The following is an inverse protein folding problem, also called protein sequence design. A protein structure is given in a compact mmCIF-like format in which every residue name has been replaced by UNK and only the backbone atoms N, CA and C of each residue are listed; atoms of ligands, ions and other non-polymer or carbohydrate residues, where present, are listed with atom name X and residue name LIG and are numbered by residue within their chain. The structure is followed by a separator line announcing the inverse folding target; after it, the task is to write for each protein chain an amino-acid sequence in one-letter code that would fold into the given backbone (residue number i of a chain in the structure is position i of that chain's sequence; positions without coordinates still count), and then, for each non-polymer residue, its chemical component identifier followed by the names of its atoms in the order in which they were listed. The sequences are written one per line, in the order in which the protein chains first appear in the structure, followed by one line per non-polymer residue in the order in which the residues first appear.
data_IF_253270185126
#
_entry.id   IF_253270185126
#
_cell.length_a   1.000
_cell.length_b   1.000
_cell.length_c   1.000
_cell.angle_alpha   90.00
_cell.angle_beta   90.00
_cell.angle_gamma   90.00
#
_symmetry.space_group_name_H-M   'P 1'
#
loop_
_entity.id
_entity.type
_entity.pdbx_description
1 polymer ?
#
# COMPACT_ATOMS: atom_id res chain seq x y z
N UNK A 1 -15.89 20.80 -5.40
CA UNK A 1 -15.97 19.51 -4.26
C UNK A 1 -14.58 19.22 -4.31
N UNK A 2 -14.04 18.70 -3.49
CA UNK A 2 -12.88 18.29 -3.00
C UNK A 2 -11.66 17.57 -4.17
N UNK A 3 -12.65 16.64 -4.62
CA UNK A 3 -12.33 15.72 -5.68
C UNK A 3 -11.51 16.05 -7.25
N UNK A 4 -12.66 17.33 -7.43
CA UNK A 4 -11.84 17.41 -8.97
C UNK A 4 -10.96 19.27 -8.67
N UNK A 5 -11.40 19.91 -7.69
CA UNK A 5 -11.17 21.18 -7.16
C UNK A 5 -9.67 21.29 -6.41
N UNK A 6 -9.44 19.80 -5.59
CA UNK A 6 -7.83 19.93 -4.94
C UNK A 6 -6.99 19.16 -5.87
N UNK A 7 -5.62 19.65 -5.79
CA UNK A 7 -4.77 19.35 -6.62
C UNK A 7 -3.89 18.12 -6.15
N UNK A 8 -4.30 17.58 -4.74
CA UNK A 8 -4.54 16.00 -3.97
C UNK A 8 -5.21 15.37 -4.65
N UNK A 9 -6.28 15.44 -4.44
CA UNK A 9 -7.35 14.16 -5.03
C UNK A 9 -6.82 14.27 -6.73
N UNK A 10 -7.04 15.66 -7.19
CA UNK A 10 -6.97 16.17 -9.12
C UNK A 10 -7.53 14.79 -9.88
N UNK A 11 -8.71 15.07 -9.23
CA UNK A 11 -9.64 13.50 -9.95
C UNK A 11 -8.88 12.55 -10.24
N UNK A 12 -8.26 11.93 -9.47
CA UNK A 12 -8.15 10.77 -9.53
C UNK A 12 -7.91 9.56 -8.03
N UNK A 13 -8.36 8.46 -8.28
CA UNK A 13 -8.75 7.69 -7.55
C UNK A 13 -7.78 6.87 -6.77
N UNK A 14 -6.28 7.77 -6.77
CA UNK A 14 -5.33 7.05 -6.18
C UNK A 14 -4.87 8.62 -5.24
N UNK A 15 -4.13 8.52 -4.17
CA UNK A 15 -2.89 9.29 -3.34
C UNK A 15 -1.85 9.25 -3.72
N UNK A 16 -1.23 10.53 -4.11
CA UNK A 16 0.32 10.25 -3.44
C UNK A 16 1.25 10.87 -2.21
N UNK A 17 1.26 9.57 -2.06
CA UNK A 17 2.21 10.01 -0.53
C UNK A 17 3.56 10.58 0.08
N UNK A 18 4.03 10.79 -1.37
CA UNK A 18 5.68 11.22 -1.17
C UNK A 18 6.60 10.51 -1.76
N UNK A 19 7.87 10.61 -1.16
CA UNK A 19 8.92 10.18 -1.56
C UNK A 19 10.04 10.09 -0.61
N UNK A 20 10.56 9.18 -0.30
CA UNK A 20 11.68 9.39 0.79
C UNK A 20 13.22 8.16 -0.03
N UNK A 21 14.65 9.07 0.48
CA UNK A 21 15.42 7.95 0.61
C UNK A 21 16.14 7.00 1.50
N UNK A 22 16.07 5.68 0.69
CA UNK A 22 16.44 4.45 1.61
C UNK A 22 17.53 3.65 1.28
N UNK A 23 18.46 3.53 2.37
CA UNK A 23 20.02 2.85 2.41
C UNK A 23 19.51 1.32 2.29
N UNK A 24 19.71 0.40 1.20
CA UNK A 24 19.41 -0.79 1.14
C UNK A 24 20.95 -1.16 1.25
N UNK A 25 21.71 -0.75 2.68
CA UNK A 25 23.34 -1.55 3.10
C UNK A 25 24.58 -0.97 2.14
N UNK A 26 25.36 -1.36 2.86
CA UNK A 26 26.82 -0.74 2.77
C UNK A 26 27.34 -0.57 1.77
N UNK A 27 26.62 -0.49 0.23
CA UNK A 27 27.67 -0.14 -0.97
C UNK A 27 26.95 0.26 -2.09
N UNK A 28 25.72 0.51 -2.08
CA UNK A 28 24.73 0.91 -2.86
C UNK A 28 24.39 2.67 -2.70
N UNK A 29 23.70 3.17 -3.94
CA UNK A 29 23.44 4.13 -3.80
C UNK A 29 21.97 4.68 -3.17
N UNK A 30 21.25 5.65 -2.35
CA UNK A 30 20.29 5.41 -1.54
C UNK A 30 19.24 5.20 -2.65
N UNK A 31 18.36 4.08 -2.44
CA UNK A 31 16.95 4.01 -3.51
C UNK A 31 15.84 4.92 -2.93
N UNK A 32 15.34 5.60 -3.88
CA UNK A 32 14.21 6.63 -3.69
C UNK A 32 13.23 5.37 -3.67
N UNK A 33 12.24 5.72 -2.74
CA UNK A 33 10.74 4.95 -2.41
C UNK A 33 9.71 6.18 -2.84
N UNK A 34 9.25 6.19 -4.01
CA UNK A 34 7.84 6.60 -3.66
C UNK A 34 6.55 6.08 -3.54
N UNK A 35 5.39 6.38 -2.83
CA UNK A 35 4.25 6.09 -2.47
C UNK A 35 3.12 6.54 -2.89
N UNK A 36 2.22 5.02 -3.80
CA UNK A 36 0.88 6.04 -4.16
C UNK A 36 0.19 4.55 -3.28
N UNK A 37 -0.87 5.46 -3.44
CA UNK A 37 -1.97 4.24 -2.76
C UNK A 37 -3.40 4.41 -3.86
N UNK A 38 -3.72 3.24 -4.40
CA UNK A 38 -4.98 3.32 -5.14
C UNK A 38 -5.84 3.17 -3.93
N UNK A 39 -7.07 4.06 -4.22
CA UNK A 39 -8.24 4.05 -3.60
C UNK A 39 -9.35 4.46 -4.59
N UNK A 40 -10.07 4.74 -3.45
CA UNK A 40 -12.06 4.67 -4.43
C UNK A 40 -12.38 5.79 -3.30
N UNK A 41 -12.77 7.27 -3.85
CA UNK A 41 -13.56 8.20 -3.49
C UNK A 41 -14.60 8.06 -3.66
N UNK A 42 -15.82 8.23 -2.76
CA UNK A 42 -17.23 8.57 -2.69
C UNK A 42 -17.81 9.46 -2.57
N UNK A 43 -18.94 10.05 -3.59
CA UNK A 43 -19.53 11.20 -3.17
C UNK A 43 -20.10 10.71 -1.95
N UNK A 44 -20.73 11.46 -1.15
CA UNK A 44 -20.86 11.89 0.44
C UNK A 44 -22.52 11.67 0.93
N UNK A 45 -23.48 12.30 -0.70
CA UNK A 45 -24.65 12.06 -0.59
C UNK A 45 -25.27 10.77 -1.26
N UNK A 46 -24.03 10.72 -2.11
CA UNK A 46 -24.93 9.04 -2.69
C UNK A 46 -24.18 7.86 -2.40
N UNK A 47 -22.77 7.99 -1.91
CA UNK A 47 -22.22 6.92 -1.41
C UNK A 47 -21.77 6.37 -2.78
N UNK A 48 -21.62 6.47 -4.02
CA UNK A 48 -21.05 6.04 -5.82
C UNK A 48 -19.84 6.76 -5.68
N UNK A 49 -18.94 5.58 -6.27
CA UNK A 49 -17.71 6.07 -6.71
C UNK A 49 -18.20 7.49 -7.91
N UNK A 50 -17.06 8.64 -7.66
CA UNK A 50 -17.23 9.97 -7.84
C UNK A 50 -16.62 9.26 -9.16
N UNK A 51 -17.25 10.34 -10.34
CA UNK A 51 -16.87 10.06 -11.83
C UNK A 51 -15.50 10.62 -12.07
N UNK A 52 -14.69 9.74 -12.11
CA UNK A 52 -13.18 10.54 -13.07
C UNK A 52 -13.16 9.97 -14.41
N UNK A 53 -11.46 10.17 -14.75
CA UNK A 53 -10.91 9.89 -15.81
C UNK A 53 -10.69 8.08 -15.95
N UNK A 54 -10.43 7.52 -14.74
CA UNK A 54 -10.33 5.95 -15.14
C UNK A 54 -11.45 4.74 -14.01
N UNK A 55 -12.35 5.75 -13.77
CA UNK A 55 -14.08 4.87 -13.14
C UNK A 55 -14.96 4.30 -13.76
N UNK A 56 -14.67 4.19 -15.12
CA UNK A 56 -15.13 3.24 -16.07
C UNK A 56 -14.63 1.95 -16.40
N UNK A 57 -13.50 1.77 -15.16
CA UNK A 57 -12.92 0.44 -14.77
C UNK A 57 -13.11 0.02 -13.54
N UNK A 58 -13.51 -1.45 -13.51
CA UNK A 58 -13.32 -1.82 -11.99
C UNK A 58 -12.32 -1.57 -11.10
N UNK A 59 -12.66 -1.41 -9.50
CA UNK A 59 -11.44 -1.10 -8.87
C UNK A 59 -10.62 -2.10 -8.90
N UNK A 60 -10.65 -3.59 -9.10
CA UNK A 60 -9.40 -4.48 -9.25
C UNK A 60 -9.28 -4.59 -10.20
N UNK A 61 -9.29 -4.20 -11.41
CA UNK A 61 -8.16 -3.45 -12.86
C UNK A 61 -7.38 -2.34 -12.61
N UNK A 62 -8.12 -1.24 -12.03
CA UNK A 62 -7.62 0.05 -12.24
C UNK A 62 -6.64 0.13 -10.99
N UNK A 63 -6.52 -0.21 -10.09
CA UNK A 63 -5.61 -0.74 -8.89
C UNK A 63 -4.40 -1.18 -9.35
N UNK A 64 -4.32 -1.88 -10.54
CA UNK A 64 -3.27 -2.98 -11.00
C UNK A 64 -2.66 -2.13 -12.12
N UNK A 65 -3.16 -0.54 -12.61
CA UNK A 65 -2.40 0.01 -13.59
C UNK A 65 -0.79 0.85 -12.77
N UNK A 66 0.29 0.47 -14.17
CA UNK A 66 1.49 0.54 -14.23
C UNK A 66 1.66 1.96 -14.50
N UNK A 67 1.36 2.90 -15.41
CA UNK A 67 1.73 4.14 -15.23
C UNK A 67 0.40 5.18 -15.22
N UNK A 68 1.05 5.84 -14.20
CA UNK A 68 0.17 6.96 -13.70
C UNK A 68 0.53 8.43 -14.24
N UNK A 69 -0.67 8.94 -14.53
CA UNK A 69 -0.26 10.51 -14.99
C UNK A 69 -1.52 11.15 -14.31
N UNK A 70 -1.03 12.16 -13.68
CA UNK A 70 -1.71 13.55 -12.58
C UNK A 70 -0.71 14.68 -12.94
N UNK A 71 -0.78 15.75 -13.75
CA UNK A 71 -0.18 16.64 -13.90
C UNK A 71 -0.54 18.28 -12.36
N UNK A 72 0.76 18.04 -12.07
CA UNK A 72 0.57 19.16 -10.63
C UNK A 72 0.50 18.54 -9.72
N UNK A 73 -0.32 17.37 -9.89
CA UNK A 73 -0.59 16.05 -8.50
C UNK A 73 0.13 16.67 -7.20
N UNK A 74 -0.24 16.67 -6.10
CA UNK A 74 0.86 17.21 -4.45
C UNK A 74 0.50 15.93 -4.17
N UNK A 75 1.44 15.89 -3.28
CA UNK A 75 1.66 14.97 -1.92
C UNK A 75 0.72 15.39 -0.79
N UNK A 76 -0.41 14.04 -0.63
CA UNK A 76 -1.08 14.27 0.89
C UNK A 76 -0.75 13.96 1.49
N UNK A 77 -0.91 14.29 2.71
CA UNK A 77 -0.90 14.61 4.04
C UNK A 77 -1.73 14.27 5.32
N UNK A 78 -3.25 14.94 4.84
CA UNK A 78 -4.37 14.52 6.01
C UNK A 78 -5.59 15.07 5.01
N UNK A 79 -6.85 14.64 5.75
CA UNK A 79 -7.99 15.15 5.18
C UNK A 79 -7.91 16.83 5.16
N UNK A 80 -7.78 17.31 6.29
CA UNK A 80 -7.71 18.65 6.18
C UNK A 80 -7.02 20.03 5.48
N UNK A 81 -6.47 18.68 4.80
CA UNK A 81 -5.22 19.54 3.67
C UNK A 81 -6.49 20.18 2.42
N UNK A 82 -7.57 19.32 2.25
CA UNK A 82 -8.32 19.54 1.04
C UNK A 82 -8.80 20.61 0.98
N UNK A 83 -8.88 21.83 0.30
CA UNK A 83 -9.39 22.73 0.32
C UNK A 83 -8.22 24.04 0.97
N UNK A 84 -7.26 23.12 1.86
CA UNK A 84 -6.24 24.67 2.67
C UNK A 84 -4.98 24.06 2.15
N UNK A 85 -4.91 23.91 0.72
CA UNK A 85 -3.45 22.85 0.60
C UNK A 85 -2.29 24.10 0.46
N UNK A 86 -2.73 25.06 0.53
CA UNK A 86 -1.59 26.65 0.16
C UNK A 86 -0.63 26.29 1.94
N UNK A 87 -1.81 25.98 2.88
CA UNK A 87 -1.34 25.99 4.43
C UNK A 87 -0.34 24.73 4.65
N UNK A 88 -0.19 24.24 3.50
CA UNK A 88 0.88 22.57 3.63
C UNK A 88 1.95 22.55 3.40
N UNK A 89 2.98 21.78 3.37
CA UNK A 89 4.14 21.46 2.83
C UNK A 89 4.03 21.13 1.12
N UNK A 90 4.20 21.82 0.30
CA UNK A 90 3.51 21.68 -1.14
C UNK A 90 4.78 20.40 -1.80
N UNK A 91 4.85 19.67 -1.95
CA UNK A 91 5.46 18.69 -2.46
C UNK A 91 4.81 17.59 -3.60
N UNK A 92 5.03 18.38 -5.40
CA UNK A 92 4.47 18.11 -6.40
C UNK A 92 5.09 16.74 -6.35
N UNK A 93 4.46 15.65 -6.87
CA UNK A 93 4.53 15.08 -7.89
C UNK A 93 5.69 14.39 -9.27
N UNK A 94 6.62 14.39 -9.37
CA UNK A 94 7.62 14.78 -9.49
C UNK A 94 6.93 14.24 -11.45
N UNK A 95 7.51 15.17 -12.46
CA UNK A 95 7.01 14.92 -14.05
C UNK A 95 5.76 14.71 -14.54
N UNK A 96 4.67 15.08 -13.34
CA UNK A 96 3.05 14.22 -12.91
C UNK A 96 3.04 13.13 -13.73
N UNK A 97 3.60 12.40 -13.34
CA UNK A 97 3.43 10.75 -13.42
C UNK A 97 4.27 9.99 -12.80
N UNK A 98 4.42 8.89 -12.80
CA UNK A 98 4.96 7.87 -12.42
C UNK A 98 4.86 6.46 -12.97
N UNK A 99 6.13 5.65 -12.60
CA UNK A 99 5.76 3.83 -13.20
C UNK A 99 6.01 3.41 -11.85
N UNK A 100 4.45 1.98 -12.02
CA UNK A 100 4.90 1.22 -10.73
C UNK A 100 5.96 0.31 -11.07
N UNK A 101 6.90 0.24 -9.86
CA UNK A 101 7.98 -1.11 -10.51
C UNK A 101 7.97 -1.99 -9.24
N UNK A 102 6.49 -2.15 -8.24
CA UNK A 102 6.16 -3.01 -7.68
C UNK A 102 5.08 -2.67 -6.56
N UNK A 103 4.00 -3.87 -6.34
CA UNK A 103 2.53 -3.71 -5.81
C UNK A 103 2.92 -4.09 -4.05
N UNK A 104 2.35 -3.18 -3.20
CA UNK A 104 2.19 -3.92 -1.59
C UNK A 104 0.44 -3.80 -1.49
N UNK A 105 0.11 -5.41 -1.67
CA UNK A 105 -1.21 -6.01 -1.43
C UNK A 105 -1.18 -5.77 0.19
N UNK A 106 -2.44 -4.81 0.39
CA UNK A 106 -2.79 -4.77 2.18
C UNK A 106 -3.98 -5.68 2.27
N UNK A 107 -3.68 -6.81 3.37
CA UNK A 107 -4.75 -7.81 3.70
C UNK A 107 -4.96 -7.36 4.74
N UNK A 108 -5.92 -6.98 5.84
CA UNK A 108 -6.55 -6.53 7.02
C UNK A 108 -6.86 -7.89 7.91
N UNK A 109 -5.79 -7.93 8.93
CA UNK A 109 -6.21 -9.00 9.70
C UNK A 109 -6.90 -8.75 10.76
N UNK A 110 -7.52 -7.68 11.07
CA UNK A 110 -9.21 -7.19 12.01
C UNK A 110 -10.09 -7.81 11.42
N UNK A 111 -10.70 -8.13 12.61
CA UNK A 111 -12.42 -8.50 12.36
C UNK A 111 -13.24 -7.37 12.02
N UNK A 112 -13.76 -7.12 10.81
CA UNK A 112 -14.79 -5.96 10.95
C UNK A 112 -16.09 -6.67 10.55
N UNK A 113 -17.01 -6.31 11.44
CA UNK A 113 -18.29 -6.65 11.06
C UNK A 113 -19.04 -6.27 9.78
N UNK A 114 -19.72 -7.31 9.35
CA UNK A 114 -20.38 -7.37 7.81
C UNK A 114 -19.09 -7.87 6.89
N UNK A 115 -18.00 -7.79 6.82
CA UNK A 115 -17.14 -8.08 6.30
C UNK A 115 -16.14 -9.00 6.61
N UNK A 116 -16.36 -10.76 5.97
CA UNK A 116 -15.98 -11.75 6.55
C UNK A 116 -14.76 -11.90 5.39
N UNK A 117 -13.60 -12.66 6.43
CA UNK A 117 -12.68 -12.14 5.36
C UNK A 117 -12.59 -13.22 4.31
N UNK A 118 -13.78 -14.36 3.70
CA UNK A 118 -13.87 -14.88 2.57
C UNK A 118 -14.42 -13.56 1.57
N UNK A 119 -15.39 -13.12 2.12
CA UNK A 119 -15.45 -11.53 0.66
C UNK A 119 -14.03 -10.51 0.53
N UNK A 120 -13.40 -10.42 1.59
CA UNK A 120 -11.57 -9.77 1.83
C UNK A 120 -11.30 -10.86 0.48
N UNK A 121 -11.13 -12.08 0.42
CA UNK A 121 -10.28 -13.17 0.15
C UNK A 121 -11.01 -13.13 -1.16
N UNK A 122 -11.61 -12.70 -1.95
CA UNK A 122 -12.63 -13.01 -2.85
C UNK A 122 -12.14 -11.86 -3.89
N UNK A 123 -12.03 -10.35 -3.30
CA UNK A 123 -11.49 -9.56 -3.50
C UNK A 123 -10.07 -9.36 -4.17
N UNK A 124 -9.14 -9.89 -3.27
CA UNK A 124 -8.38 -10.12 -3.58
C UNK A 124 -7.09 -11.26 -4.14
N UNK A 125 -8.17 -11.69 -4.58
CA UNK A 125 -8.01 -12.97 -5.19
C UNK A 125 -7.97 -12.13 -7.06
N UNK A 126 -9.13 -11.77 -6.91
CA UNK A 126 -9.40 -10.77 -7.94
C UNK A 126 -7.81 -9.33 -8.59
N UNK A 127 -7.61 -8.96 -7.68
CA UNK A 127 -6.75 -7.66 -7.29
C UNK A 127 -5.23 -8.69 -7.61
N UNK A 128 -4.96 -9.56 -6.67
CA UNK A 128 -3.86 -10.52 -7.44
C UNK A 128 -3.31 -10.98 -8.18
N UNK A 129 -4.77 -11.42 -9.17
CA UNK A 129 -4.77 -12.17 -10.03
C UNK A 129 -4.25 -11.25 -11.81
N UNK A 130 -4.87 -9.46 -10.96
CA UNK A 130 -4.84 -9.00 -12.14
C UNK A 130 -3.01 -8.16 -11.89
N UNK A 131 -3.04 -7.98 -10.43
CA UNK A 131 -1.37 -7.55 -10.63
C UNK A 131 -0.55 -8.30 -11.18
N UNK A 132 -0.63 -9.74 -10.85
CA UNK A 132 0.40 -10.79 -11.76
C UNK A 132 0.79 -10.53 -13.22
N UNK A 133 -0.56 -10.62 -13.43
CA UNK A 133 -0.47 -9.97 -14.91
C UNK A 133 0.57 -8.78 -15.60
N UNK A 134 0.98 -8.07 -14.70
CA UNK A 134 1.38 -6.77 -14.82
C UNK A 134 3.05 -7.26 -14.95
N UNK A 135 3.34 -8.39 -14.41
CA UNK A 135 4.85 -9.28 -14.49
C UNK A 135 5.76 -8.23 -13.22
N UNK A 136 4.98 -7.12 -12.13
CA UNK A 136 5.92 -6.32 -11.29
C UNK A 136 5.68 -7.22 -9.93
N UNK A 137 6.25 -7.55 -9.01
CA UNK A 137 6.73 -8.43 -8.14
C UNK A 137 5.81 -7.45 -7.26
N UNK A 138 4.66 -8.36 -6.21
CA UNK A 138 3.99 -8.40 -5.32
C UNK A 138 4.09 -8.47 -3.84
N UNK A 139 4.31 -7.53 -2.97
CA UNK A 139 4.78 -7.96 -1.58
C UNK A 139 3.24 -8.03 -0.73
N UNK A 140 2.85 -9.02 0.23
CA UNK A 140 1.67 -8.47 1.24
C UNK A 140 2.23 -8.09 1.93
N UNK A 141 1.12 -6.94 2.87
CA UNK A 141 1.48 -6.64 4.20
C UNK A 141 -0.01 -7.20 4.82
N UNK A 142 0.23 -8.30 5.46
CA UNK A 142 -0.80 -8.67 6.83
C UNK A 142 -0.82 -7.62 7.87
N UNK A 143 -2.03 -7.00 7.55
CA UNK A 143 -2.24 -5.34 8.31
C UNK A 143 -2.71 -5.35 9.57
N UNK A 144 -2.68 -4.75 10.35
CA UNK A 144 -3.49 -4.29 12.09
C UNK A 144 -3.47 -5.95 12.79
N UNK A 145 -1.91 -6.10 12.89
CA UNK A 145 -1.11 -7.08 13.65
C UNK A 145 -1.25 -6.87 14.89
N UNK A 146 -1.50 -5.98 15.79
CA UNK A 146 -1.96 -5.39 17.12
C UNK A 146 -3.53 -5.88 17.65
N UNK A 147 -4.71 -6.23 16.51
CA UNK A 147 -5.78 -6.32 16.32
C UNK A 147 -6.30 -7.85 15.91
N UNK A 148 -5.34 -8.85 15.46
CA UNK A 148 -5.48 -9.66 14.69
C UNK A 148 -6.84 -10.66 14.99
N UNK A 149 -7.15 -11.24 14.44
CA UNK A 149 -8.20 -12.55 14.11
C UNK A 149 -7.37 -13.63 13.82
N UNK A 150 -7.43 -14.68 14.56
CA UNK A 150 -7.17 -16.07 14.22
C UNK A 150 -7.08 -16.68 13.11
N UNK A 151 -8.47 -15.72 12.60
CA UNK A 151 -8.79 -16.38 11.37
C UNK A 151 -8.02 -15.88 9.82
N UNK A 152 -7.75 -14.62 9.88
CA UNK A 152 -7.10 -14.13 9.07
C UNK A 152 -5.56 -14.67 8.34
N UNK A 153 -4.90 -15.32 9.40
CA UNK A 153 -4.06 -15.89 8.71
C UNK A 153 -4.12 -17.02 8.46
N UNK A 154 -4.72 -17.82 8.17
CA UNK A 154 -5.74 -19.20 8.01
C UNK A 154 -6.92 -19.30 6.37
N UNK A 155 -6.98 -18.12 6.56
CA UNK A 155 -7.88 -17.23 5.42
C UNK A 155 -6.57 -16.77 4.52
N UNK A 156 -5.67 -16.00 5.01
CA UNK A 156 -4.63 -15.23 3.45
C UNK A 156 -3.95 -16.79 3.14
N UNK A 157 -3.36 -18.02 3.88
CA UNK A 157 -2.88 -19.44 3.82
C UNK A 157 -3.61 -19.43 2.44
N UNK A 158 -4.68 -19.73 2.78
CA UNK A 158 -5.92 -20.73 1.99
C UNK A 158 -5.49 -19.93 0.51
N UNK A 159 -5.60 -18.57 0.71
CA UNK A 159 -5.67 -17.55 -0.75
C UNK A 159 -4.56 -18.04 -1.55
N UNK A 160 -3.31 -17.43 -0.83
CA UNK A 160 -2.60 -18.17 -1.45
C UNK A 160 -1.92 -19.48 -1.91
N UNK A 161 -2.35 -20.58 -1.01
CA UNK A 161 -2.29 -21.62 -1.58
C UNK A 161 -3.11 -21.97 -2.95
N UNK A 162 -4.03 -20.86 -3.39
CA UNK A 162 -4.89 -21.16 -4.97
C UNK A 162 -3.74 -21.78 -6.04
N UNK A 163 -3.96 -22.63 -6.87
CA UNK A 163 -2.93 -22.70 -7.86
C UNK A 163 -2.85 -21.72 -8.74
N UNK A 164 -3.28 -20.51 -9.25
CA UNK A 164 -2.85 -19.28 -9.47
C UNK A 164 -2.00 -17.81 -8.90
N UNK A 165 -1.49 -18.10 -7.84
CA UNK A 165 -0.98 -18.02 -6.67
C UNK A 165 0.12 -18.55 -6.17
N UNK A 166 -0.27 -19.48 -5.67
CA UNK A 166 0.59 -20.54 -5.33
C UNK A 166 2.51 -20.22 -6.10
N UNK A 167 2.77 -20.15 -7.52
CA UNK A 167 3.61 -20.24 -7.80
C UNK A 167 4.28 -19.00 -8.12
N UNK A 168 3.61 -17.58 -7.82
CA UNK A 168 4.18 -16.67 -7.64
C UNK A 168 5.30 -16.33 -6.30
N UNK A 169 5.31 -17.17 -5.59
CA UNK A 169 5.65 -16.84 -3.82
C UNK A 169 6.11 -15.27 -3.41
N UNK A 170 4.62 -15.23 -3.04
CA UNK A 170 4.38 -13.93 -2.45
C UNK A 170 4.91 -13.64 -1.22
N UNK A 171 5.63 -12.99 -0.92
CA UNK A 171 6.10 -12.37 -0.09
C UNK A 171 5.11 -11.84 0.99
N UNK A 172 4.62 -12.30 2.14
CA UNK A 172 3.78 -11.98 3.62
C UNK A 172 4.82 -10.88 4.29
N UNK A 173 4.71 -9.90 4.66
CA UNK A 173 5.12 -9.31 6.03
C UNK A 173 3.92 -8.95 7.19
N UNK A 174 4.02 -9.43 8.37
CA UNK A 174 3.15 -8.55 9.24
C UNK A 174 3.37 -7.75 9.41
N UNK A 175 2.89 -6.90 10.02
CA UNK A 175 3.29 -4.91 9.74
C UNK A 175 1.79 -4.74 11.10
N UNK A 176 2.06 -3.61 11.91
CA UNK A 176 0.87 -2.96 12.37
C UNK A 176 1.33 -1.36 12.11
N UNK A 177 0.68 -0.57 11.23
CA UNK A 177 1.01 0.89 11.27
C UNK A 177 0.72 1.74 12.77
N UNK A 178 -0.50 1.42 13.37
CA UNK A 178 -0.54 1.73 15.09
C UNK A 178 0.75 1.76 15.56
N UNK A 179 1.27 0.38 15.77
CA UNK A 179 2.44 0.36 16.68
C UNK A 179 3.17 0.80 16.13
N UNK A 180 3.72 1.09 14.57
CA UNK A 180 5.23 0.98 14.19
C UNK A 180 6.12 -0.41 14.14
N UNK A 181 5.26 -1.43 13.65
CA UNK A 181 6.10 -2.34 13.74
C UNK A 181 6.26 -3.14 11.80
N UNK A 182 7.54 -3.65 11.70
CA UNK A 182 7.77 -4.23 10.19
C UNK A 182 7.05 -2.94 8.70
N UNK A 183 6.83 -1.58 9.32
CA UNK A 183 6.19 -1.36 8.30
C UNK A 183 7.69 -0.72 6.98
N UNK A 184 8.86 0.12 7.69
CA UNK A 184 9.86 0.10 7.22
C UNK A 184 10.53 -1.22 6.37
N UNK A 185 10.64 -2.26 7.00
CA UNK A 185 11.06 -3.54 6.80
C UNK A 185 10.18 -3.93 5.34
N UNK A 186 8.88 -3.88 5.41
CA UNK A 186 7.42 -4.19 4.10
C UNK A 186 7.80 -2.81 3.02
N UNK A 187 8.35 -2.37 2.96
CA UNK A 187 9.07 -1.28 1.85
C UNK A 187 10.28 -1.78 1.38
N UNK A 188 11.17 -1.49 2.37
CA UNK A 188 12.63 -2.29 2.06
C UNK A 188 12.68 -3.79 1.19
N UNK A 189 11.36 -4.44 1.66
CA UNK A 189 11.15 -5.56 1.12
C UNK A 189 10.82 -5.65 -0.45
N UNK A 190 9.88 -4.92 -0.61
CA UNK A 190 8.98 -4.74 -1.90
C UNK A 190 10.12 -3.82 -2.54
N UNK A 191 11.18 -2.91 -2.40
CA UNK A 191 12.10 -2.19 -2.74
C UNK A 191 12.88 -3.53 -3.55
N UNK A 192 13.87 -3.93 -2.24
CA UNK A 192 14.49 -5.46 -2.91
C UNK A 192 13.99 -6.51 -4.15
N UNK A 193 12.62 -6.26 -3.48
CA UNK A 193 11.62 -7.49 -5.00
C UNK A 193 11.71 -6.71 -6.38
N UNK A 194 11.45 -5.22 -6.57
CA UNK A 194 11.44 -4.45 -7.80
C UNK A 194 12.92 -4.51 -8.20
N UNK A 195 13.66 -4.42 -7.72
CA UNK A 195 15.19 -4.20 -7.58
C UNK A 195 15.84 -5.52 -8.33
N UNK A 196 15.47 -6.75 -7.50
CA UNK A 196 15.67 -7.73 -8.06
C UNK A 196 17.05 -8.49 -7.46
N UNK A 197 17.32 -7.77 -6.17
CA UNK A 197 18.06 -7.31 -5.33
C UNK A 197 18.40 -8.87 -4.54
N UNK A 198 19.92 -9.77 -4.50
CA UNK A 198 20.16 -10.90 -3.54
C UNK A 198 20.04 -10.46 -2.38
N UNK A 199 19.77 -8.95 -2.07
CA UNK A 199 19.59 -8.71 -0.19
C UNK A 199 18.75 -9.53 0.12
N UNK A 200 19.07 -10.34 1.27
CA UNK A 200 18.40 -11.33 2.03
C UNK A 200 17.74 -10.67 3.51
N UNK A 201 17.14 -9.63 3.57
CA UNK A 201 16.42 -9.13 4.52
C UNK A 201 15.52 -10.18 5.59
N UNK A 202 16.13 -10.46 6.69
CA UNK A 202 15.98 -10.71 7.64
C UNK A 202 14.44 -10.13 8.38
N UNK A 203 13.27 -9.99 7.86
CA UNK A 203 11.66 -9.86 8.33
C UNK A 203 11.82 -10.39 9.68
N UNK A 204 11.68 -9.77 10.67
CA UNK A 204 11.32 -10.55 12.02
C UNK A 204 9.73 -11.07 12.38
N UNK A 205 9.52 -11.89 12.78
CA UNK A 205 8.24 -12.17 13.54
C UNK A 205 7.91 -10.99 13.80
N UNK A 206 6.17 -11.18 13.92
CA UNK A 206 5.51 -9.53 14.53
C UNK A 206 5.81 -9.61 16.05
N UNK A 207 5.64 -10.64 16.47
CA UNK A 207 6.26 -10.53 18.33
C UNK A 207 7.85 -10.25 18.05
N UNK A 208 8.59 -10.62 17.79
CA UNK A 208 9.94 -9.96 17.82
C UNK A 208 10.48 -9.30 17.73
N UNK A 209 9.56 -8.47 16.73
CA UNK A 209 9.74 -6.60 16.32
C UNK A 209 8.62 -6.01 17.17
N UNK A 210 7.51 -6.50 17.73
CA UNK A 210 7.39 -5.91 18.49
C UNK A 210 8.15 -5.49 20.07
N UNK A 211 8.35 -6.53 20.37
CA UNK A 211 9.15 -6.29 21.56
C UNK A 211 10.39 -5.29 21.21
N UNK A 212 10.98 -5.23 20.30
CA UNK A 212 11.60 -4.28 20.04
C UNK A 212 11.20 -2.96 19.72
N UNK A 213 10.22 -2.70 18.93
CA UNK A 213 9.77 -1.33 19.04
C UNK A 213 8.95 -1.34 20.39
N UNK A 214 8.46 -2.08 21.34
CA UNK A 214 8.09 -1.33 22.67
C UNK A 214 9.38 -0.87 23.54
N UNK A 215 10.44 -1.38 23.70
CA UNK A 215 11.74 -1.28 24.06
C UNK A 215 12.33 0.20 23.59
N UNK A 216 12.22 0.32 22.13
CA UNK A 216 13.01 1.78 21.76
C UNK A 216 11.91 2.21 22.21
N UNK A 217 10.87 2.54 22.29
CA UNK A 217 9.57 3.42 22.67
C UNK A 217 9.27 3.66 24.45
N UNK A 218 10.19 2.69 25.38
CA UNK A 218 10.65 2.94 26.89
C UNK A 218 11.47 3.86 26.85
N UNK A 219 12.45 3.48 26.37
CA UNK A 219 14.00 4.54 26.13
C UNK A 219 13.99 5.68 25.31
N UNK A 220 12.45 5.98 25.08
CA UNK A 220 12.70 7.30 24.49
C UNK A 220 11.67 8.23 25.84
N UNK A 221 10.88 7.59 26.51
CA UNK A 221 10.04 8.51 27.85
C UNK A 221 11.17 8.71 29.02
#
# INVERSE_FOLDING_TARGET
TDFGGSPVINNDHWLYWGERQVSLDDASSPVTIRVIEQTEFLDDETYEPIAGPSTSEPYAKRCCQIRLESRDKLMYIQKEQLGLEAEFDQHVLPDGKCTVDAFIYVFDASKTDGRPFESQCASAASILSNVIKTKKPVVIALSQMDSVDDEARKALHSLLNRKDLKSTHITVVEVSALMNVNVDELFVATACAALRSKLRLKILSFSDALKIVTERNRDVR
#
